data_IF_245087589068
#
_entry.id   IF_245087589068
#
_cell.length_a   1.000
_cell.length_b   1.000
_cell.length_c   1.000
_cell.angle_alpha   90.00
_cell.angle_beta   90.00
_cell.angle_gamma   90.00
#
_symmetry.space_group_name_H-M   'P 1'
#
loop_
_entity.id
_entity.type
_entity.pdbx_description
1 polymer ?
#
# COMPACT_ATOMS: atom_id res chain seq x y z
N UNK A 1 -18.99 6.17 21.19
CA UNK A 1 -18.33 5.43 19.72
C UNK A 1 -17.38 5.12 20.24
N UNK A 2 -17.28 3.93 20.25
CA UNK A 2 -16.00 2.83 20.66
C UNK A 2 -15.07 3.05 19.25
N UNK A 3 -14.26 4.02 19.73
CA UNK A 3 -12.13 3.81 19.84
C UNK A 3 -11.95 3.37 19.37
N UNK A 4 -10.57 3.16 18.55
CA UNK A 4 -9.97 2.31 18.49
C UNK A 4 -8.36 2.82 17.41
N UNK A 5 -7.24 2.07 18.15
CA UNK A 5 -6.12 3.01 17.15
C UNK A 5 -5.28 1.68 16.76
N UNK A 6 -4.90 1.92 15.81
CA UNK A 6 -4.37 1.11 14.65
C UNK A 6 -3.02 1.88 14.07
N UNK A 7 -1.92 1.02 13.34
CA UNK A 7 -0.93 1.20 12.52
C UNK A 7 -1.01 0.24 11.40
N UNK A 8 -0.96 1.13 10.63
CA UNK A 8 -0.87 0.92 8.87
C UNK A 8 0.06 1.30 8.03
N UNK A 9 -0.06 1.19 6.79
CA UNK A 9 0.85 1.88 5.14
C UNK A 9 -0.78 2.33 4.58
N UNK A 10 -0.54 3.63 4.22
CA UNK A 10 -1.74 4.23 3.11
C UNK A 10 -1.21 3.35 1.86
N UNK A 11 -1.81 2.78 1.12
CA UNK A 11 -1.99 1.87 0.31
C UNK A 11 -3.23 2.10 -0.82
N UNK A 12 -3.71 3.26 -0.47
CA UNK A 12 -4.53 3.72 -1.61
C UNK A 12 -5.75 4.64 -0.96
N UNK A 13 -5.65 6.03 -1.96
CA UNK A 13 -6.36 7.34 -1.72
C UNK A 13 -7.56 7.40 -2.91
N UNK A 14 -8.64 7.55 -1.79
CA UNK A 14 -9.75 8.13 -3.22
C UNK A 14 -10.61 9.45 -2.46
N UNK A 15 -10.63 10.22 -3.82
CA UNK A 15 -11.48 11.43 -2.82
C UNK A 15 -12.97 10.96 -3.15
N UNK A 16 -13.49 11.90 -2.46
CA UNK A 16 -15.43 11.54 -2.10
C UNK A 16 -15.84 12.80 -1.74
N UNK A 17 -16.56 13.11 -2.55
CA UNK A 17 -16.83 14.66 -2.76
C UNK A 17 -15.84 15.80 -2.95
N UNK A 18 -16.27 17.22 -2.56
CA UNK A 18 -15.01 18.25 -2.10
C UNK A 18 -14.45 18.25 -1.35
N UNK A 19 -14.42 17.59 0.07
CA UNK A 19 -13.68 17.94 1.10
C UNK A 19 -13.19 16.76 1.91
N UNK A 20 -13.64 15.60 1.63
CA UNK A 20 -13.01 14.24 2.21
C UNK A 20 -12.33 13.66 1.48
N UNK A 21 -11.49 12.36 2.14
CA UNK A 21 -10.87 11.40 1.03
C UNK A 21 -11.35 10.15 1.88
N UNK A 22 -11.58 8.87 1.08
CA UNK A 22 -11.42 7.31 1.95
C UNK A 22 -9.92 7.39 1.53
N UNK A 23 -9.26 6.33 2.93
CA UNK A 23 -7.88 5.71 3.12
C UNK A 23 -7.92 4.23 3.21
N UNK A 24 -7.34 3.31 2.52
CA UNK A 24 -7.25 2.37 2.54
C UNK A 24 -5.91 2.19 2.97
N UNK A 25 -5.86 1.44 4.25
CA UNK A 25 -4.63 1.34 5.35
C UNK A 25 -4.52 -0.17 5.52
N UNK A 26 -3.13 -0.36 4.80
CA UNK A 26 -2.70 -2.09 4.77
C UNK A 26 -1.72 -2.17 6.60
N UNK A 27 -2.89 -2.42 7.08
CA UNK A 27 -2.30 -2.83 8.57
C UNK A 27 -1.82 -4.46 9.33
N UNK A 28 -1.21 -4.46 10.08
CA UNK A 28 -0.69 -5.42 10.72
C UNK A 28 -1.38 -6.61 11.38
N UNK A 29 -2.48 -5.71 12.41
CA UNK A 29 -3.64 -6.78 13.24
C UNK A 29 -4.89 -6.51 13.00
N UNK A 30 -5.44 -5.70 11.81
CA UNK A 30 -6.83 -5.35 10.95
C UNK A 30 -6.65 -5.96 9.75
N UNK A 31 -5.48 -6.40 9.03
CA UNK A 31 -5.35 -6.37 7.88
C UNK A 31 -5.94 -4.87 6.71
N UNK A 32 -6.48 -5.26 6.00
CA UNK A 32 -6.66 -4.25 4.88
C UNK A 32 -7.58 -3.77 5.66
N UNK A 33 -8.36 -1.79 5.87
CA UNK A 33 -9.24 -1.51 6.18
C UNK A 33 -8.86 0.07 5.50
N UNK A 34 -10.26 0.25 5.07
CA UNK A 34 -10.48 1.79 4.58
C UNK A 34 -11.57 2.88 5.75
N UNK A 35 -10.95 4.35 5.83
CA UNK A 35 -11.35 4.80 6.46
C UNK A 35 -11.74 6.38 6.35
N UNK A 36 -12.87 6.79 6.57
CA UNK A 36 -13.61 8.00 6.35
C UNK A 36 -12.41 9.30 6.84
N UNK A 37 -12.09 9.83 6.18
CA UNK A 37 -11.32 10.86 6.56
C UNK A 37 -11.75 12.33 6.21
N UNK A 38 -12.65 12.65 6.95
CA UNK A 38 -13.81 14.25 6.66
C UNK A 38 -12.60 15.56 6.95
N UNK A 39 -12.99 16.44 5.94
CA UNK A 39 -12.46 17.44 5.44
C UNK A 39 -11.06 17.66 5.35
N UNK A 40 -10.57 16.39 4.67
CA UNK A 40 -9.02 16.26 4.56
C UNK A 40 -8.56 17.24 3.29
N UNK A 41 -9.28 17.71 2.59
CA UNK A 41 -9.04 18.28 1.79
C UNK A 41 -9.00 19.71 1.84
N UNK A 42 -9.44 20.22 3.09
CA UNK A 42 -9.78 21.51 3.16
C UNK A 42 -8.35 22.39 3.64
N UNK A 43 -7.98 23.47 2.88
CA UNK A 43 -7.04 24.37 2.69
C UNK A 43 -6.38 24.80 4.27
N UNK A 44 -7.39 24.11 5.56
CA UNK A 44 -7.28 24.59 7.21
C UNK A 44 -6.62 23.05 7.77
N UNK A 45 -6.65 22.11 6.70
CA UNK A 45 -6.35 20.54 7.44
C UNK A 45 -5.09 20.80 7.31
N UNK A 46 -4.83 20.31 8.61
CA UNK A 46 -3.56 20.16 9.02
C UNK A 46 -3.09 18.59 9.03
N UNK A 47 -3.98 18.18 8.55
CA UNK A 47 -3.70 16.21 8.30
C UNK A 47 -3.32 15.98 6.89
N UNK A 48 -3.65 16.50 5.95
CA UNK A 48 -3.42 16.21 4.31
C UNK A 48 -2.46 15.38 4.09
N UNK A 49 -1.58 16.15 4.84
CA UNK A 49 0.38 15.76 4.37
C UNK A 49 1.19 14.72 5.34
N UNK A 50 0.21 14.39 6.20
CA UNK A 50 0.02 12.67 6.98
C UNK A 50 -0.68 11.80 6.30
N UNK A 51 -1.71 11.76 5.45
CA UNK A 51 -2.81 10.64 4.60
C UNK A 51 -1.83 10.66 3.62
N UNK A 52 -0.18 10.31 2.80
CA UNK A 52 0.14 10.81 2.33
C UNK A 52 0.32 8.71 1.64
N UNK A 53 0.40 8.61 0.16
CA UNK A 53 0.71 7.80 -0.23
C UNK A 53 1.55 6.79 0.66
N UNK A 54 2.10 5.77 0.43
CA UNK A 54 3.34 4.98 1.56
C UNK A 54 3.45 5.93 2.65
N UNK A 55 3.04 6.78 3.79
CA UNK A 55 3.28 6.78 4.69
C UNK A 55 2.86 5.70 5.47
N UNK A 56 3.56 5.11 6.61
CA UNK A 56 3.37 4.37 7.69
C UNK A 56 2.77 5.62 8.55
N UNK A 57 1.56 5.23 9.16
CA UNK A 57 1.09 6.15 10.47
C UNK A 57 0.10 5.08 11.57
N UNK A 58 -0.08 6.03 12.70
CA UNK A 58 -0.57 5.32 13.78
C UNK A 58 -2.37 6.32 13.53
N UNK A 59 -3.13 5.48 13.34
CA UNK A 59 -4.63 6.42 13.14
C UNK A 59 -5.17 6.09 14.25
N UNK A 60 -5.98 7.32 14.92
CA UNK A 60 -7.33 6.55 15.57
C UNK A 60 -8.64 6.92 15.24
N UNK A 61 -9.15 6.00 15.13
CA UNK A 61 -10.65 5.76 14.41
C UNK A 61 -11.78 5.86 15.57
N UNK A 62 -12.69 6.35 14.77
CA UNK A 62 -14.20 6.15 15.51
C UNK A 62 -15.16 5.04 14.85
N UNK A 63 -15.12 4.29 15.54
CA UNK A 63 -16.29 3.19 14.63
C UNK A 63 -17.98 3.75 14.19
N UNK A 64 -18.05 3.56 12.81
CA UNK A 64 -19.18 4.17 12.03
C UNK A 64 -20.29 3.33 12.40
N UNK A 65 -21.58 3.75 12.37
CA UNK A 65 -22.64 2.94 11.78
C UNK A 65 -22.80 2.60 10.72
N UNK A 66 -22.41 1.29 10.44
CA UNK A 66 -21.57 0.40 9.67
C UNK A 66 -20.49 0.17 9.13
N UNK A 67 -19.97 -0.31 7.94
CA UNK A 67 -18.32 -1.08 7.59
C UNK A 67 -17.55 -0.06 7.90
N UNK A 68 -17.97 1.12 7.29
CA UNK A 68 -16.95 2.37 7.29
C UNK A 68 -16.60 3.19 8.30
N UNK A 69 -15.74 3.62 9.16
CA UNK A 69 -14.96 3.54 10.00
C UNK A 69 -14.48 5.31 9.92
N UNK A 70 -14.61 6.25 10.80
CA UNK A 70 -14.01 7.82 10.73
C UNK A 70 -12.81 7.79 11.23
N UNK A 71 -11.66 8.32 10.12
CA UNK A 71 -10.16 9.08 11.08
C UNK A 71 -10.39 10.32 11.86
N UNK A 72 -10.05 9.67 13.32
CA UNK A 72 -9.87 10.49 13.83
C UNK A 72 -9.20 11.81 14.10
N UNK A 73 -7.77 11.12 14.01
CA UNK A 73 -6.71 11.27 14.61
C UNK A 73 -5.43 10.18 13.51
N UNK A 74 -4.28 11.22 13.24
CA UNK A 74 -3.02 10.34 12.47
C UNK A 74 -1.18 11.19 12.84
N UNK A 75 -0.65 10.23 13.51
CA UNK A 75 0.63 10.73 13.44
C UNK A 75 1.42 10.00 12.54
N UNK A 76 1.89 10.57 11.74
CA UNK A 76 3.58 9.92 10.44
C UNK A 76 4.27 9.27 11.48
N UNK A 77 4.59 7.64 11.43
CA UNK A 77 5.70 6.93 11.58
C UNK A 77 6.79 7.25 10.83
N UNK A 78 6.64 6.94 9.66
CA UNK A 78 7.88 6.98 8.56
C UNK A 78 7.02 7.57 7.40
N UNK A 79 7.58 8.39 6.99
CA UNK A 79 7.04 9.18 5.50
C UNK A 79 8.13 8.35 4.44
N UNK A 80 9.17 7.83 4.47
CA UNK A 80 10.00 6.96 3.17
C UNK A 80 10.46 8.25 2.45
N UNK A 81 11.04 9.47 3.05
CA UNK A 81 10.79 10.45 1.80
C UNK A 81 11.96 10.46 0.88
N UNK A 82 13.43 9.70 1.47
CA UNK A 82 14.45 10.16 0.52
C UNK A 82 14.28 9.36 -1.39
N UNK A 83 13.53 8.28 -1.26
CA UNK A 83 12.79 8.45 -2.80
C UNK A 83 11.80 8.75 -3.51
N UNK A 84 11.24 9.97 -2.35
CA UNK A 84 9.94 10.10 -3.32
C UNK A 84 10.25 11.33 -4.40
N UNK A 85 11.22 11.75 -4.39
CA UNK A 85 11.55 13.01 -5.73
C UNK A 85 12.12 11.65 -7.15
N UNK A 86 12.04 10.40 -6.80
CA UNK A 86 12.52 9.64 -8.03
C UNK A 86 11.05 9.18 -8.47
N UNK A 87 11.02 9.54 -9.66
CA UNK A 87 9.85 9.38 -10.30
C UNK A 87 9.83 7.55 -10.17
N UNK A 88 10.71 6.93 -10.84
CA UNK A 88 10.59 5.56 -11.44
C UNK A 88 10.62 4.85 -9.88
N UNK A 89 11.02 4.82 -8.48
CA UNK A 89 11.03 4.57 -7.14
C UNK A 89 9.74 4.60 -6.58
N UNK A 90 8.95 5.82 -7.19
CA UNK A 90 7.47 6.16 -6.79
C UNK A 90 6.69 4.55 -7.29
N UNK A 91 6.66 4.95 -8.82
CA UNK A 91 6.46 3.84 -9.79
C UNK A 91 6.61 2.29 -8.88
N UNK A 92 7.65 1.79 -8.17
CA UNK A 92 8.05 0.54 -7.62
C UNK A 92 6.98 0.36 -6.47
N UNK A 93 6.70 1.46 -5.59
CA UNK A 93 6.10 1.67 -4.52
C UNK A 93 5.09 1.12 -4.61
N UNK A 94 4.48 2.13 -5.85
CA UNK A 94 2.85 1.91 -5.82
C UNK A 94 3.07 0.47 -6.42
N UNK A 95 3.52 -0.09 -7.41
CA UNK A 95 2.85 -1.49 -7.58
C UNK A 95 3.13 -2.32 -6.72
N UNK A 96 4.14 -2.25 -5.53
CA UNK A 96 3.72 -3.06 -4.47
C UNK A 96 2.43 -3.04 -3.72
N UNK A 97 1.95 -1.44 -3.37
CA UNK A 97 0.97 -1.12 -2.51
C UNK A 97 -0.82 -1.89 -3.94
N UNK A 98 -0.21 -1.54 -4.78
CA UNK A 98 -1.26 -1.88 -5.96
C UNK A 98 -1.35 -3.50 -5.42
N UNK A 99 -0.21 -4.33 -5.46
CA UNK A 99 -0.34 -5.63 -5.57
C UNK A 99 -1.34 -6.21 -4.10
N UNK A 100 -0.87 -5.89 -3.28
CA UNK A 100 -0.91 -5.31 -2.06
C UNK A 100 -2.57 -5.28 -1.70
N UNK A 101 -2.95 -4.38 -2.15
CA UNK A 101 -4.22 -3.85 -2.67
C UNK A 101 -5.41 -4.72 -2.74
N UNK A 102 -4.82 -5.71 -4.28
CA UNK A 102 -5.72 -6.26 -5.01
C UNK A 102 -5.59 -7.68 -4.54
N UNK A 103 -4.69 -8.32 -3.80
CA UNK A 103 -4.83 -9.50 -3.84
C UNK A 103 -4.73 -10.16 -1.64
N UNK A 104 -5.05 -9.07 -1.25
CA UNK A 104 -5.36 -8.95 0.25
C UNK A 104 -7.28 -8.65 0.30
N UNK A 105 -7.69 -9.23 1.13
CA UNK A 105 -9.22 -9.29 1.32
C UNK A 105 -9.08 -8.20 2.25
N UNK A 106 -10.29 -7.32 2.59
CA UNK A 106 -10.35 -6.65 3.83
C UNK A 106 -10.79 -7.29 5.15
N UNK A 107 -10.48 -6.51 5.94
CA UNK A 107 -10.33 -7.28 7.23
C UNK A 107 -9.80 -8.32 7.69
N UNK A 108 -9.05 -8.60 7.29
CA UNK A 108 -7.72 -10.02 7.06
C UNK A 108 -6.67 -9.45 7.71
N UNK A 109 -6.07 -10.08 8.74
CA UNK A 109 -4.51 -9.62 8.57
C UNK A 109 -3.30 -10.80 8.17
N UNK A 110 -2.49 -10.13 7.23
CA UNK A 110 -1.57 -10.88 6.96
C UNK A 110 -0.03 -10.16 7.71
N UNK A 111 0.56 -10.15 8.07
CA UNK A 111 1.77 -9.65 9.55
C UNK A 111 2.19 -9.63 8.63
N UNK A 112 3.08 -10.93 7.67
CA UNK A 112 4.35 -11.31 7.20
C UNK A 112 4.49 -10.17 5.70
N UNK A 113 3.37 -9.88 4.85
CA UNK A 113 3.27 -9.47 3.85
C UNK A 113 3.21 -7.55 4.48
N UNK A 114 2.92 -7.36 5.77
CA UNK A 114 2.79 -6.54 6.21
C UNK A 114 4.11 -5.49 6.12
N UNK A 115 4.79 -6.55 6.90
CA UNK A 115 6.48 -6.63 7.77
C UNK A 115 7.12 -6.48 6.13
N UNK A 116 6.94 -7.53 5.10
CA UNK A 116 7.25 -7.08 3.90
C UNK A 116 7.24 -5.95 3.08
N UNK A 117 5.77 -4.87 3.39
CA UNK A 117 5.88 -3.93 2.27
C UNK A 117 6.69 -2.87 3.07
N UNK A 118 6.73 -2.84 4.32
CA UNK A 118 7.44 -2.04 5.26
C UNK A 118 8.61 -1.69 4.58
N UNK A 119 9.57 -3.23 5.00
CA UNK A 119 10.53 -3.30 4.93
C UNK A 119 11.23 -3.12 2.50
N UNK A 120 10.42 -3.47 2.27
CA UNK A 120 10.26 -3.16 0.86
C UNK A 120 9.66 -1.23 0.54
N UNK A 121 9.16 -0.89 0.85
CA UNK A 121 9.27 0.60 1.27
C UNK A 121 10.60 1.30 1.66
N UNK A 122 11.50 0.99 3.02
CA UNK A 122 12.22 1.70 3.42
C UNK A 122 13.54 1.21 2.68
N UNK A 123 13.40 -0.30 1.79
CA UNK A 123 14.74 -0.38 1.05
C UNK A 123 14.71 0.09 -0.41
N UNK A 124 13.50 1.05 -0.84
CA UNK A 124 13.38 0.95 -2.32
C UNK A 124 14.44 2.17 -2.64
N UNK A 125 15.12 3.11 -1.23
CA UNK A 125 16.16 4.23 -1.70
C UNK A 125 17.45 3.73 -2.30
N UNK A 126 17.65 2.02 -1.32
CA UNK A 126 18.73 1.67 -1.50
C UNK A 126 19.17 0.75 -2.75
N UNK A 127 18.50 0.32 -3.72
CA UNK A 127 17.77 -0.50 -4.54
C UNK A 127 19.21 -0.24 -5.76
N UNK A 128 20.11 -0.83 -6.12
CA UNK A 128 21.40 -0.84 -7.02
C UNK A 128 20.65 -1.17 -8.54
N UNK A 129 21.87 -1.71 -9.71
CA UNK A 129 21.04 -1.53 -10.45
C UNK A 129 20.70 -3.22 -10.61
N UNK A 130 20.51 -3.93 -9.95
CA UNK A 130 19.66 -5.19 -10.16
C UNK A 130 18.40 -5.02 -9.43
N UNK A 131 17.59 -3.79 -9.30
CA UNK A 131 16.58 -3.56 -8.86
C UNK A 131 15.31 -4.56 -9.16
N UNK A 132 15.30 -4.79 -10.81
CA UNK A 132 14.27 -5.72 -11.17
C UNK A 132 14.65 -7.11 -10.32
N UNK A 133 15.11 -7.49 -9.93
CA UNK A 133 15.42 -8.57 -9.38
C UNK A 133 14.93 -8.64 -7.57
N UNK A 134 15.34 -7.77 -7.62
CA UNK A 134 14.65 -7.25 -5.70
C UNK A 134 12.94 -6.83 -5.66
N UNK A 135 12.57 -6.27 -6.82
CA UNK A 135 11.42 -6.02 -6.61
C UNK A 135 10.41 -7.54 -7.38
N UNK A 136 10.61 -8.11 -8.21
CA UNK A 136 10.25 -9.42 -8.61
C UNK A 136 10.44 -10.33 -7.48
N UNK A 137 11.58 -10.53 -6.57
CA UNK A 137 11.74 -11.13 -5.33
C UNK A 137 10.46 -11.02 -4.56
N UNK A 138 10.32 -9.51 -4.35
CA UNK A 138 9.47 -9.22 -3.02
C UNK A 138 7.85 -9.41 -3.57
N UNK A 139 7.55 -9.24 -5.28
CA UNK A 139 6.30 -9.92 -5.81
C UNK A 139 5.64 -10.82 -5.84
N UNK A 140 7.33 -11.81 -5.42
CA UNK A 140 7.22 -13.39 -5.41
C UNK A 140 6.66 -13.88 -3.88
N UNK A 141 7.45 -13.22 -2.96
CA UNK A 141 7.32 -13.56 -1.68
C UNK A 141 5.28 -12.96 -1.66
N UNK A 142 5.08 -11.96 -1.42
CA UNK A 142 3.82 -11.80 -1.23
C UNK A 142 2.96 -13.12 -2.21
N UNK A 143 3.52 -13.28 -3.40
CA UNK A 143 2.37 -14.12 -4.03
C UNK A 143 2.44 -16.06 -3.14
N UNK A 144 3.89 -16.08 -2.74
CA UNK A 144 3.77 -17.11 -1.78
C UNK A 144 3.36 -17.38 -0.42
N UNK A 145 3.33 -15.99 0.14
CA UNK A 145 3.21 -15.92 1.41
C UNK A 145 1.08 -15.69 1.33
N UNK A 146 0.61 -15.34 0.60
CA UNK A 146 -0.79 -15.76 0.12
C UNK A 146 -1.04 -16.86 -0.72
N UNK A 147 -0.01 -18.07 -0.38
CA UNK A 147 -0.91 -18.94 -1.05
C UNK A 147 -0.73 -19.91 -2.32
N UNK A 148 -0.60 -18.59 -3.29
CA UNK A 148 -1.00 -18.64 -4.76
C UNK A 148 0.35 -19.60 -5.17
N UNK A 149 1.68 -19.85 -4.72
CA UNK A 149 2.38 -20.39 -4.79
C UNK A 149 3.44 -20.94 -3.89
N UNK A 150 3.76 -22.28 -4.28
CA UNK A 150 4.61 -23.01 -3.38
C UNK A 150 6.69 -22.59 -2.98
N UNK A 151 6.25 -22.25 -1.62
CA UNK A 151 7.70 -21.91 -0.96
C UNK A 151 8.81 -22.69 -1.41
N UNK A 152 8.36 -23.83 -1.95
CA UNK A 152 9.70 -24.58 -2.01
C UNK A 152 10.03 -25.14 -3.46
N UNK A 153 8.93 -24.19 -4.41
CA UNK A 153 8.89 -24.60 -5.52
C UNK A 153 9.52 -23.37 -6.57
N UNK A 154 10.58 -23.70 -6.99
CA UNK A 154 11.48 -22.23 -8.16
C UNK A 154 10.20 -22.02 -9.20
N UNK A 155 10.09 -20.65 -9.08
CA UNK A 155 9.11 -19.76 -9.96
C UNK A 155 10.23 -19.42 -11.14
N UNK A 156 10.02 -20.18 -12.50
CA UNK A 156 10.10 -19.39 -13.57
C UNK A 156 8.83 -18.42 -14.42
N UNK A 157 9.20 -17.67 -14.81
CA UNK A 157 8.07 -16.87 -15.58
C UNK A 157 8.18 -15.19 -15.24
N UNK A 158 7.69 -14.52 -15.63
CA UNK A 158 7.25 -13.27 -15.34
C UNK A 158 6.18 -13.22 -14.43
N UNK A 159 6.57 -12.49 -13.08
CA UNK A 159 5.83 -12.50 -11.68
C UNK A 159 5.12 -11.66 -12.24
N UNK A 160 4.92 -10.60 -13.18
CA UNK A 160 3.98 -9.49 -13.44
C UNK A 160 2.51 -10.27 -14.22
N UNK A 161 2.91 -11.31 -15.13
CA UNK A 161 1.95 -11.72 -15.92
C UNK A 161 1.02 -12.86 -15.19
N UNK A 162 1.58 -13.53 -14.57
CA UNK A 162 0.84 -14.32 -12.86
C UNK A 162 0.09 -13.79 -12.08
N UNK A 163 0.84 -12.57 -11.47
CA UNK A 163 -0.30 -11.68 -10.60
C UNK A 163 -1.46 -11.06 -11.09
N UNK A 164 -1.54 -10.49 -12.51
CA UNK A 164 -2.25 -10.07 -13.32
C UNK A 164 -3.48 -11.02 -13.73
N UNK A 165 -3.02 -12.32 -14.07
CA UNK A 165 -3.70 -13.83 -14.00
C UNK A 165 -4.61 -14.43 -12.55
N UNK A 166 -3.77 -14.21 -11.54
CA UNK A 166 -4.23 -13.86 -10.11
C UNK A 166 -5.50 -12.98 -9.97
N UNK A 167 -5.63 -12.20 -10.40
CA UNK A 167 -6.12 -10.44 -10.36
C UNK A 167 -7.18 -10.60 -11.29
N UNK A 168 -7.25 -11.29 -12.07
CA UNK A 168 -8.19 -11.25 -13.58
C UNK A 168 -7.82 -9.78 -13.87
N UNK A 169 -6.65 -9.21 -14.16
CA UNK A 169 -6.89 -7.28 -14.67
C UNK A 169 -5.17 -7.21 -14.35
N UNK A 170 -4.99 -6.08 -15.92
CA UNK A 170 -3.69 -5.80 -16.00
C UNK A 170 -3.06 -4.75 -14.60
N UNK A 171 -1.73 -5.41 -13.93
CA UNK A 171 -1.21 -4.15 -13.06
C UNK A 171 -1.76 -2.88 -13.64
N UNK A 172 -1.76 -1.33 -13.13
CA UNK A 172 -1.99 -0.06 -13.92
C UNK A 172 0.01 0.21 -13.63
N UNK A 173 0.85 -0.02 -12.57
CA UNK A 173 2.01 0.42 -12.67
C UNK A 173 2.95 0.17 -13.67
N UNK A 174 2.56 -1.07 -14.67
CA UNK A 174 3.41 -1.24 -16.00
C UNK A 174 3.69 -0.32 -16.87
N UNK A 175 2.17 0.66 -16.98
CA UNK A 175 2.02 1.42 -18.56
C UNK A 175 2.92 2.51 -17.72
N UNK A 176 2.99 2.78 -16.57
CA UNK A 176 3.82 3.96 -16.31
C UNK A 176 5.37 3.80 -16.17
N UNK A 177 5.69 2.63 -16.15
CA UNK A 177 7.04 2.59 -16.52
C UNK A 177 7.54 2.67 -18.09
N UNK A 178 6.84 2.20 -18.57
CA UNK A 178 6.94 1.86 -20.35
C UNK A 178 6.89 3.33 -20.66
N UNK A 179 6.64 4.24 -20.33
CA UNK A 179 6.72 5.77 -20.57
C UNK A 179 8.45 6.41 -20.01
N UNK A 180 8.83 5.66 -19.09
CA UNK A 180 9.80 6.22 -18.97
C UNK A 180 11.20 5.90 -19.71
N UNK A 181 11.12 4.62 -20.82
CA UNK A 181 12.19 4.17 -21.31
C UNK A 181 12.01 4.79 -22.63
N UNK A 182 11.32 5.70 -23.13
CA UNK A 182 11.45 6.99 -24.23
C UNK A 182 11.84 8.12 -23.58
#
# INVERSE_FOLDING_TARGET
>A
MRTYTVEGIVIKRQNIGEADKLITLFTETLGKITLLARGIRKSSSRRVGSLELFNQVKVSAARGRGELDTLTEVQVLNSFSPWRRFLGRITLAYQLCEIVDKLTPDRQPHPEIFTLLSLSLSQISNLKRDWQSKINGWKLQIVCELGYWPKDKEYVGEVDEFIEEIINRPLHSPDFLSRLKQ
#
